data_IF_030356719787
#
_entry.id   IF_030356719787
#
_cell.length_a   1.000
_cell.length_b   1.000
_cell.length_c   1.000
_cell.angle_alpha   90.00
_cell.angle_beta   90.00
_cell.angle_gamma   90.00
#
_symmetry.space_group_name_H-M   'P 1'
#
loop_
_entity.id
_entity.type
_entity.pdbx_description
1 polymer ?
#
# COMPACT_ATOMS: atom_id res chain seq x y z
N UNK A 1 11.02 -29.04 14.82
CA UNK A 1 10.91 -28.21 13.73
C UNK A 1 10.21 -26.69 14.21
N UNK A 2 11.40 -25.66 14.30
CA UNK A 2 10.71 -23.99 14.90
C UNK A 2 9.95 -23.94 13.31
N UNK A 3 8.85 -23.51 14.15
CA UNK A 3 7.49 -22.75 13.01
C UNK A 3 7.00 -21.50 13.53
N UNK A 4 6.71 -20.43 12.04
CA UNK A 4 6.51 -19.39 12.87
C UNK A 4 5.54 -19.10 11.57
N UNK A 5 3.94 -18.20 12.13
CA UNK A 5 2.73 -18.34 11.34
C UNK A 5 2.81 -16.23 11.30
N UNK A 6 2.80 -16.23 9.81
CA UNK A 6 3.05 -15.47 9.00
C UNK A 6 1.24 -14.98 8.04
N UNK A 7 0.82 -13.88 8.37
CA UNK A 7 -0.34 -13.83 7.80
C UNK A 7 0.18 -13.05 7.16
N UNK A 8 -0.74 -13.07 5.87
CA UNK A 8 -0.58 -12.44 4.38
C UNK A 8 -1.71 -11.73 3.75
N UNK A 9 -1.88 -11.30 3.06
CA UNK A 9 -3.16 -11.17 2.07
C UNK A 9 -2.66 -12.32 0.82
N UNK A 10 -4.08 -12.46 0.16
CA UNK A 10 -3.52 -13.32 -0.46
C UNK A 10 -3.43 -12.53 -2.30
N UNK A 11 -3.66 -11.31 -2.62
CA UNK A 11 -3.47 -10.77 -3.71
C UNK A 11 -2.14 -10.22 -3.50
N UNK A 12 -1.89 -8.87 -2.89
CA UNK A 12 -0.77 -8.50 -2.75
C UNK A 12 0.57 -8.69 -1.76
N UNK A 13 0.08 -10.17 -1.26
CA UNK A 13 1.33 -10.82 -0.02
C UNK A 13 1.85 -9.58 0.95
N UNK A 14 1.43 -8.61 1.34
CA UNK A 14 2.20 -7.90 2.09
C UNK A 14 0.97 -8.57 3.45
N UNK A 15 2.28 -8.60 4.55
CA UNK A 15 2.47 -9.29 5.60
C UNK A 15 1.01 -8.57 7.14
N UNK A 16 -0.05 -8.78 7.18
CA UNK A 16 -1.14 -8.37 8.26
C UNK A 16 -0.57 -8.29 9.72
N UNK A 17 0.23 -9.99 9.66
CA UNK A 17 1.07 -9.54 11.52
C UNK A 17 2.10 -11.06 11.09
N UNK A 18 2.88 -10.84 12.20
CA UNK A 18 4.05 -12.36 12.04
C UNK A 18 3.99 -12.42 13.70
N UNK A 19 3.99 -13.74 13.73
CA UNK A 19 3.19 -14.91 14.90
C UNK A 19 4.94 -14.50 15.78
N UNK A 20 5.13 -14.73 16.79
CA UNK A 20 6.49 -15.53 17.63
C UNK A 20 6.56 -16.46 17.07
N UNK A 21 7.84 -17.13 17.42
CA UNK A 21 8.00 -18.65 16.83
C UNK A 21 7.42 -19.35 17.80
N UNK A 22 7.23 -20.89 17.45
CA UNK A 22 6.74 -22.02 17.98
C UNK A 22 8.54 -22.17 18.34
N UNK A 23 8.94 -22.53 19.40
CA UNK A 23 9.84 -23.71 19.52
C UNK A 23 9.63 -24.33 20.03
N UNK A 24 10.37 -25.50 19.42
CA UNK A 24 10.68 -26.46 19.22
C UNK A 24 11.96 -27.11 20.46
N UNK A 25 12.29 -28.04 21.26
CA UNK A 25 13.22 -28.48 22.06
C UNK A 25 14.91 -27.77 21.26
N UNK A 26 15.03 -28.04 20.36
CA UNK A 26 16.09 -27.77 19.33
C UNK A 26 16.36 -26.17 19.29
N UNK A 27 15.32 -25.28 19.67
CA UNK A 27 15.69 -24.00 19.52
C UNK A 27 16.96 -23.24 19.88
N UNK A 28 17.52 -22.77 18.98
CA UNK A 28 18.73 -22.33 19.36
C UNK A 28 19.86 -22.89 18.88
N UNK A 29 19.80 -24.56 18.55
CA UNK A 29 20.83 -25.27 18.04
C UNK A 29 21.35 -24.89 16.84
N UNK A 30 23.01 -24.98 16.05
CA UNK A 30 23.19 -24.81 15.23
C UNK A 30 22.46 -25.61 13.94
N UNK A 31 22.18 -25.44 13.14
CA UNK A 31 21.59 -26.13 12.12
C UNK A 31 20.31 -26.25 12.34
N UNK A 32 19.74 -25.65 13.25
CA UNK A 32 18.27 -25.52 13.41
C UNK A 32 17.54 -23.98 12.53
N UNK A 33 16.75 -24.85 11.83
CA UNK A 33 16.24 -23.64 10.39
C UNK A 33 14.42 -23.56 10.96
N UNK A 34 14.22 -22.57 11.13
CA UNK A 34 12.83 -21.60 11.48
C UNK A 34 11.78 -22.07 9.74
N UNK A 35 10.98 -22.51 10.30
CA UNK A 35 9.79 -22.67 8.98
C UNK A 35 9.29 -21.66 9.01
N UNK A 36 8.58 -20.69 8.00
CA UNK A 36 7.54 -19.57 7.81
C UNK A 36 6.41 -20.21 7.60
N UNK A 37 5.11 -20.73 7.53
CA UNK A 37 4.24 -20.69 7.22
C UNK A 37 2.81 -19.75 7.37
N UNK A 38 2.55 -19.35 5.74
CA UNK A 38 1.94 -19.10 5.39
C UNK A 38 0.54 -19.02 5.65
N UNK A 39 -0.52 -17.71 6.62
CA UNK A 39 -1.98 -18.20 6.38
C UNK A 39 -2.42 -16.81 5.31
N UNK A 40 -3.30 -17.28 5.07
CA UNK A 40 -3.68 -16.63 3.90
C UNK A 40 -5.31 -15.51 4.83
N UNK A 41 -5.24 -14.30 4.94
CA UNK A 41 -6.64 -13.90 5.99
C UNK A 41 -7.08 -12.75 5.24
N UNK A 42 -6.87 -12.35 4.09
CA UNK A 42 -7.71 -11.36 2.96
C UNK A 42 -7.48 -11.28 1.76
N UNK A 43 -8.52 -11.04 1.40
CA UNK A 43 -7.86 -10.43 -0.69
C UNK A 43 -6.57 -9.28 -0.52
N UNK A 44 -6.99 -8.38 -0.19
CA UNK A 44 -6.01 -7.19 -0.43
C UNK A 44 -6.28 -6.20 1.03
N UNK A 45 -4.79 -5.66 1.38
CA UNK A 45 -4.20 -4.93 2.55
C UNK A 45 -5.31 -3.48 2.33
N UNK A 46 -5.13 -2.68 3.43
CA UNK A 46 -5.68 -1.48 3.27
C UNK A 46 -5.22 -0.15 1.85
N UNK A 47 -3.54 -0.51 1.93
CA UNK A 47 -3.08 0.52 0.93
C UNK A 47 -3.53 -0.16 -0.05
N UNK A 48 -3.56 -1.46 -0.45
CA UNK A 48 -4.03 -2.32 -2.06
C UNK A 48 -5.32 -2.54 -1.91
N UNK A 49 -6.20 -2.28 -1.24
CA UNK A 49 -7.60 -2.20 -1.29
C UNK A 49 -7.71 -0.87 -2.01
N UNK A 50 -8.81 -0.60 -2.55
CA UNK A 50 -8.83 -0.07 -3.84
C UNK A 50 -9.74 1.48 -3.13
N UNK A 51 -9.93 1.21 -1.94
CA UNK A 51 -9.71 2.80 -0.88
C UNK A 51 -8.79 3.91 -1.53
N UNK A 52 -8.94 4.27 -2.64
CA UNK A 52 -8.71 6.09 -2.67
C UNK A 52 -9.74 6.33 -1.26
N UNK A 53 -9.17 6.44 -0.77
CA UNK A 53 -10.16 7.51 0.27
C UNK A 53 -10.43 9.22 -0.22
N UNK A 54 -9.90 8.99 -1.94
CA UNK A 54 -10.20 10.87 -2.54
C UNK A 54 -11.11 10.27 -3.44
N UNK A 55 -12.13 9.05 -3.38
CA UNK A 55 -13.36 8.93 -4.25
C UNK A 55 -14.64 8.09 -3.79
N UNK A 56 -14.94 8.97 -2.74
CA UNK A 56 -16.01 9.15 -1.97
C UNK A 56 -16.70 9.99 -2.02
N UNK A 57 -17.80 10.83 -2.44
CA UNK A 57 -18.22 12.03 -2.50
C UNK A 57 -17.96 12.06 -0.55
N UNK A 58 -17.03 13.75 -0.27
CA UNK A 58 -17.07 13.84 0.86
C UNK A 58 -18.99 14.20 1.34
N UNK A 59 -19.41 13.69 2.48
CA UNK A 59 -20.72 14.69 3.16
C UNK A 59 -20.25 15.92 2.78
N UNK A 60 -21.20 16.43 2.75
CA UNK A 60 -20.84 17.89 2.48
C UNK A 60 -20.93 18.44 3.80
N UNK A 61 -19.15 19.18 4.51
CA UNK A 61 -19.47 20.26 5.26
C UNK A 61 -18.55 20.44 4.81
N UNK A 62 -19.03 21.96 4.18
CA UNK A 62 -18.69 23.15 3.78
C UNK A 62 -17.36 23.35 4.20
N UNK A 63 -16.19 23.43 3.03
CA UNK A 63 -15.65 24.30 2.91
C UNK A 63 -13.77 23.98 3.33
N UNK A 64 -13.25 24.26 2.39
CA UNK A 64 -11.80 24.48 1.76
C UNK A 64 -11.23 24.42 1.05
N UNK A 65 -10.93 25.89 0.32
CA UNK A 65 -10.27 25.99 -0.74
C UNK A 65 -8.96 25.84 -0.82
N UNK A 66 -8.14 25.00 -2.16
CA UNK A 66 -7.00 25.08 -2.31
C UNK A 66 -6.15 24.04 -1.96
N UNK A 67 -6.19 22.76 -2.93
CA UNK A 67 -4.68 22.16 -3.21
C UNK A 67 -4.48 21.88 -4.25
N UNK A 68 -4.08 21.85 -5.48
CA UNK A 68 -4.18 21.46 -6.64
C UNK A 68 -3.23 20.33 -7.48
N UNK A 69 -3.55 19.13 -7.05
CA UNK A 69 -3.15 17.89 -7.22
C UNK A 69 -2.74 17.78 -8.87
N UNK A 70 -2.04 18.49 -9.70
CA UNK A 70 -1.93 18.69 -11.14
C UNK A 70 -0.93 17.35 -11.49
N UNK A 71 -1.72 16.17 -11.51
CA UNK A 71 -1.15 15.11 -11.93
C UNK A 71 -1.11 14.75 -13.74
N UNK A 72 -0.49 15.93 -14.78
CA UNK A 72 -0.48 15.42 -15.62
C UNK A 72 -0.76 14.10 -16.18
N UNK A 73 -1.02 13.46 -16.93
CA UNK A 73 -1.01 12.27 -17.97
C UNK A 73 -2.00 12.90 -19.62
N UNK A 74 -1.29 13.16 -20.75
CA UNK A 74 -2.09 13.42 -21.83
C UNK A 74 -1.12 14.26 -22.75
N UNK A 75 0.04 14.22 -23.57
CA UNK A 75 0.55 14.75 -24.35
C UNK A 75 -0.11 16.21 -25.27
N UNK A 76 0.47 17.41 -25.02
CA UNK A 76 -0.19 18.46 -25.73
C UNK A 76 1.13 19.02 -26.94
N UNK A 77 0.98 18.34 -28.28
CA UNK A 77 0.87 19.30 -29.10
C UNK A 77 0.10 19.94 -29.53
N UNK A 78 0.49 20.83 -30.42
CA UNK A 78 -0.19 22.51 -31.05
C UNK A 78 -1.27 23.29 -29.73
N UNK A 79 -1.11 23.97 -30.06
CA UNK A 79 -0.81 25.58 -30.99
C UNK A 79 -0.72 26.51 -30.35
N UNK A 80 -0.27 27.44 -30.54
CA UNK A 80 0.73 28.48 -29.91
C UNK A 80 -0.54 29.99 -29.76
N UNK A 81 0.09 31.11 -29.26
CA UNK A 81 -0.34 32.47 -29.30
C UNK A 81 0.71 32.91 -28.79
N UNK A 82 1.56 33.80 -29.61
CA UNK A 82 2.16 35.12 -28.88
C UNK A 82 1.54 35.96 -28.35
N UNK A 83 2.21 36.85 -27.27
CA UNK A 83 2.06 38.21 -26.99
C UNK A 83 2.71 39.02 -26.07
N UNK A 84 4.01 39.57 -26.31
CA UNK A 84 5.07 40.36 -25.40
C UNK A 84 3.88 41.92 -24.54
N UNK A 85 4.13 42.21 -23.90
CA UNK A 85 4.16 43.42 -23.12
C UNK A 85 4.90 43.87 -21.46
N UNK A 86 6.23 44.47 -22.11
CA UNK A 86 6.73 45.01 -20.62
C UNK A 86 6.07 46.52 -20.27
N UNK A 87 5.99 46.45 -18.57
CA UNK A 87 6.15 47.66 -18.10
C UNK A 87 5.48 47.58 -16.25
#
# INVERSE_FOLDING_TARGET
MCMRVVERYAVCKCVYYTHGIDQCSAYGRRGHSVQDKTVLVGHTCPDHSGANWATGPAPNYGGFPGSSSTGGFGGSGESGRYNVHWR
#
